data_IF_031571104291
#
_entry.id   IF_031571104291
#
_cell.length_a   1.000
_cell.length_b   1.000
_cell.length_c   1.000
_cell.angle_alpha   90.00
_cell.angle_beta   90.00
_cell.angle_gamma   90.00
#
_symmetry.space_group_name_H-M   'P 1'
#
loop_
_entity.id
_entity.type
_entity.pdbx_description
1 polymer ?
#
# COMPACT_ATOMS: atom_id res chain seq x y z
N UNK A 1 5.87 1.01 -33.44
CA UNK A 1 5.75 0.80 -31.75
C UNK A 1 6.20 1.41 -31.07
N UNK A 2 6.26 2.60 -30.53
CA UNK A 2 7.21 3.44 -29.34
C UNK A 2 5.99 3.37 -28.46
N UNK A 3 6.22 2.26 -27.40
CA UNK A 3 5.73 2.14 -26.13
C UNK A 3 5.93 3.49 -25.26
N UNK A 4 4.99 4.42 -25.33
CA UNK A 4 4.89 5.25 -23.99
C UNK A 4 5.13 5.61 -23.20
N UNK A 5 6.67 5.42 -22.95
CA UNK A 5 7.82 6.02 -21.80
C UNK A 5 6.16 6.70 -20.37
N UNK A 6 6.24 4.99 -20.05
CA UNK A 6 5.63 5.54 -18.21
C UNK A 6 6.20 7.02 -17.66
N UNK A 7 5.71 7.75 -17.59
CA UNK A 7 6.57 9.27 -17.33
C UNK A 7 6.38 9.45 -15.92
N UNK A 8 8.25 9.74 -15.74
CA UNK A 8 8.70 10.36 -14.17
C UNK A 8 7.14 10.88 -13.82
N UNK A 9 6.48 11.49 -14.26
CA UNK A 9 5.01 12.03 -13.71
C UNK A 9 4.33 10.38 -12.88
N UNK A 10 4.48 9.56 -14.01
CA UNK A 10 3.58 8.49 -13.12
C UNK A 10 4.28 7.81 -11.92
N UNK A 11 5.02 7.51 -12.46
CA UNK A 11 6.33 6.92 -11.21
C UNK A 11 5.84 7.93 -9.80
N UNK A 12 6.31 9.33 -9.83
CA UNK A 12 5.71 9.76 -8.72
C UNK A 12 4.22 9.43 -8.21
N UNK A 13 3.51 9.79 -8.99
CA UNK A 13 2.29 9.15 -8.42
C UNK A 13 2.16 8.01 -7.72
N UNK A 14 2.55 6.74 -8.65
CA UNK A 14 2.99 5.86 -7.60
C UNK A 14 3.07 5.73 -6.86
N UNK A 15 4.32 6.23 -6.30
CA UNK A 15 5.24 6.72 -5.05
C UNK A 15 4.61 6.94 -3.85
N UNK A 16 3.64 8.32 -4.82
CA UNK A 16 2.38 9.18 -3.27
C UNK A 16 1.67 8.66 -2.94
N UNK A 17 1.09 7.15 -3.94
CA UNK A 17 -0.46 6.53 -3.77
C UNK A 17 0.00 5.36 -2.35
N UNK A 18 1.44 4.83 -2.98
CA UNK A 18 1.81 3.55 -2.22
C UNK A 18 2.05 4.08 -0.67
N UNK A 19 2.76 5.57 -0.55
CA UNK A 19 2.91 5.91 0.79
C UNK A 19 1.61 6.52 1.47
N UNK A 20 0.33 6.83 1.16
CA UNK A 20 -0.35 6.83 1.83
C UNK A 20 -1.11 5.63 2.07
N UNK A 21 -1.19 5.01 1.29
CA UNK A 21 -2.24 4.16 1.70
C UNK A 21 -1.33 2.90 2.75
N UNK A 22 -0.28 3.34 2.92
CA UNK A 22 0.92 2.30 3.82
C UNK A 22 0.49 3.07 4.98
N UNK A 23 0.40 4.57 4.83
CA UNK A 23 0.35 5.16 5.95
C UNK A 23 -0.95 4.97 6.63
N UNK A 24 -2.21 5.12 5.99
CA UNK A 24 -3.78 4.67 6.36
C UNK A 24 -3.47 2.73 7.23
N UNK A 25 -2.70 2.45 6.33
CA UNK A 25 -2.98 0.76 6.92
C UNK A 25 -2.45 1.15 7.92
N UNK A 26 -1.06 1.49 8.41
CA UNK A 26 -0.73 1.63 9.57
C UNK A 26 -1.49 2.18 10.87
N UNK A 27 -2.00 3.50 10.32
CA UNK A 27 -3.46 3.88 11.45
C UNK A 27 -4.20 3.15 11.96
N UNK A 28 -4.96 2.35 10.83
CA UNK A 28 -5.97 1.19 11.14
C UNK A 28 -5.28 -0.11 12.37
N UNK A 29 -3.88 -0.47 11.77
CA UNK A 29 -3.04 -1.22 12.72
C UNK A 29 -3.09 -0.68 14.41
N UNK A 30 -2.54 0.63 14.61
CA UNK A 30 -2.40 1.72 15.55
C UNK A 30 -3.13 1.41 16.34
N UNK A 31 -4.62 2.03 15.27
CA UNK A 31 -5.91 1.93 16.70
C UNK A 31 -6.89 0.71 16.61
N UNK A 32 -5.85 -0.56 16.71
CA UNK A 32 -6.96 -1.50 17.00
C UNK A 32 -8.07 -1.86 15.34
N UNK A 33 -8.12 -1.04 14.32
CA UNK A 33 -9.27 -1.28 13.50
C UNK A 33 -8.77 -2.44 12.87
N UNK A 34 -9.50 -3.20 11.96
CA UNK A 34 -9.51 -3.73 11.05
C UNK A 34 -9.95 -3.46 9.44
N UNK A 35 -9.16 -3.83 8.40
CA UNK A 35 -9.60 -4.09 7.16
C UNK A 35 -9.82 -4.81 6.32
N UNK A 36 -10.60 -4.68 5.37
CA UNK A 36 -11.43 -5.77 4.11
C UNK A 36 -9.82 -5.45 3.10
N UNK A 37 -9.48 -6.25 2.61
CA UNK A 37 -8.73 -6.40 1.03
C UNK A 37 -9.63 -7.42 0.56
N UNK A 38 -9.73 -7.28 -0.99
CA UNK A 38 -10.00 -8.46 -2.00
C UNK A 38 -8.72 -8.83 -2.36
N UNK A 39 -8.34 -10.59 -1.72
CA UNK A 39 -7.05 -10.98 -1.76
C UNK A 39 -7.74 -12.76 -2.96
N UNK A 40 -7.09 -12.71 -3.66
CA UNK A 40 -7.17 -14.21 -4.72
C UNK A 40 -8.48 -14.01 -4.98
N UNK A 41 -9.91 -13.16 -5.47
CA UNK A 41 -10.90 -13.17 -5.94
C UNK A 41 -11.67 -13.04 -4.67
N UNK A 42 -11.81 -12.77 -3.32
CA UNK A 42 -12.34 -12.96 -2.03
C UNK A 42 -12.26 -11.82 -1.40
N UNK A 43 -13.20 -11.24 -0.77
CA UNK A 43 -12.98 -10.35 0.33
C UNK A 43 -12.54 -11.17 1.49
N UNK A 44 -11.00 -10.29 2.36
CA UNK A 44 -10.72 -10.96 3.81
C UNK A 44 -10.74 -9.97 4.13
N UNK A 45 -11.15 -10.16 5.84
CA UNK A 45 -10.82 -9.26 6.94
C UNK A 45 -9.83 -9.53 7.48
N UNK A 46 -8.55 -8.44 7.63
CA UNK A 46 -7.92 -8.67 8.48
C UNK A 46 -7.78 -7.76 9.57
N UNK A 47 -7.59 -8.43 10.82
CA UNK A 47 -7.86 -7.90 12.51
C UNK A 47 -6.51 -6.73 12.03
N UNK A 48 -6.74 -6.09 13.59
CA UNK A 48 -5.31 -4.91 13.24
C UNK A 48 -4.27 -5.96 14.10
N UNK A 49 -3.70 -6.93 14.60
CA UNK A 49 -2.62 -7.42 14.96
C UNK A 49 -2.48 -8.82 13.73
N UNK A 50 -2.80 -8.65 12.41
CA UNK A 50 -2.83 -9.83 11.41
C UNK A 50 -2.21 -8.59 10.55
N UNK A 51 -2.30 -7.11 10.53
CA UNK A 51 -1.78 -6.14 9.68
C UNK A 51 -0.39 -6.11 9.71
N UNK A 52 0.57 -6.45 8.64
CA UNK A 52 2.07 -6.12 8.97
C UNK A 52 2.40 -4.77 9.86
N UNK A 53 3.52 -4.89 10.27
CA UNK A 53 3.93 -3.49 10.80
C UNK A 53 4.41 -2.80 9.16
N UNK A 54 4.33 -1.62 9.00
CA UNK A 54 4.92 -0.64 7.95
C UNK A 54 6.58 -1.09 8.82
N UNK A 55 7.39 -1.90 7.76
CA UNK A 55 8.92 -1.62 7.85
C UNK A 55 9.15 -0.46 7.32
N UNK A 56 10.45 0.25 7.75
CA UNK A 56 11.16 1.63 7.25
C UNK A 56 12.08 1.39 5.97
N UNK A 57 12.05 0.14 5.44
CA UNK A 57 12.80 -0.20 3.98
C UNK A 57 12.12 0.51 2.37
N UNK A 58 12.25 1.78 2.86
CA UNK A 58 12.39 2.41 1.32
C UNK A 58 13.68 2.90 1.43
N UNK A 59 14.08 1.53 0.56
CA UNK A 59 15.85 2.34 0.07
C UNK A 59 15.75 1.35 -1.37
N UNK A 60 15.26 2.52 -2.40
CA UNK A 60 14.72 2.09 -3.82
C UNK A 60 16.76 2.75 -4.11
N UNK A 61 17.72 1.46 -4.08
CA UNK A 61 18.72 2.05 -4.50
C UNK A 61 18.25 2.24 -6.52
#
# INVERSE_FOLDING_TARGET
MSEPTLSELHQKIDAGVRAAIAEAIERHRKLGESISILKDGQIITLTADQIPKKTAKSQIQ
#
